data_IF_950059342183
#
_entry.id   IF_950059342183
#
_cell.length_a   1.000
_cell.length_b   1.000
_cell.length_c   1.000
_cell.angle_alpha   90.00
_cell.angle_beta   90.00
_cell.angle_gamma   90.00
#
_symmetry.space_group_name_H-M   'P 1'
#
loop_
_entity.id
_entity.type
_entity.pdbx_description
1 polymer ?
#
# COMPACT_ATOMS: atom_id res chain seq x y z
N UNK A 1 -19.65 -7.48 -14.84
CA UNK A 1 -19.60 -7.65 -13.21
C UNK A 1 -18.52 -7.41 -12.32
N UNK A 2 -18.20 -5.86 -11.39
CA UNK A 2 -17.40 -6.18 -10.88
C UNK A 2 -16.82 -7.23 -9.57
N UNK A 3 -15.93 -8.03 -10.36
CA UNK A 3 -15.07 -8.90 -9.80
C UNK A 3 -14.72 -8.71 -8.52
N UNK A 4 -15.52 -8.99 -7.48
CA UNK A 4 -14.84 -9.32 -5.84
C UNK A 4 -13.97 -9.26 -5.43
N UNK A 5 -12.54 -8.52 -6.16
CA UNK A 5 -11.28 -8.26 -6.09
C UNK A 5 -11.00 -8.56 -4.61
N UNK A 6 -10.22 -9.47 -4.17
CA UNK A 6 -10.15 -9.93 -2.56
C UNK A 6 -9.88 -7.99 -2.56
N UNK A 7 -9.81 -7.64 -1.54
CA UNK A 7 -9.53 -6.35 -0.92
C UNK A 7 -7.83 -6.74 -0.82
N UNK A 8 -7.48 -5.95 -1.12
CA UNK A 8 -6.40 -5.82 -0.85
C UNK A 8 -5.46 -6.08 0.47
N UNK A 9 -4.53 -6.59 1.12
CA UNK A 9 -4.07 -6.70 2.42
C UNK A 9 -3.37 -5.66 2.86
N UNK A 10 -4.49 -5.19 3.92
CA UNK A 10 -4.23 -3.77 5.15
C UNK A 10 -4.72 -2.36 4.20
N UNK A 11 -5.65 -2.86 3.36
CA UNK A 11 -5.76 -1.61 2.34
C UNK A 11 -6.89 -1.10 2.89
N UNK A 12 -7.88 -1.42 4.11
CA UNK A 12 -8.40 -0.77 4.94
C UNK A 12 -7.54 0.14 6.24
N UNK A 13 -6.92 -0.04 6.56
CA UNK A 13 -5.74 0.64 7.65
C UNK A 13 -5.06 1.56 6.73
N UNK A 14 -4.38 1.23 5.27
CA UNK A 14 -4.03 2.20 4.65
C UNK A 14 -4.79 3.21 4.31
N UNK A 15 -5.88 3.22 3.89
CA UNK A 15 -7.34 3.76 3.66
C UNK A 15 -7.54 4.76 4.68
N UNK A 16 -7.53 4.43 5.92
CA UNK A 16 -7.89 5.00 6.96
C UNK A 16 -6.46 6.22 6.70
N UNK A 17 -5.10 5.54 6.95
CA UNK A 17 -4.05 6.74 7.26
C UNK A 17 -4.50 7.61 6.33
N UNK A 18 -4.18 7.19 5.05
CA UNK A 18 -4.47 7.91 3.46
C UNK A 18 -5.60 9.40 4.05
N UNK A 19 -6.65 8.93 4.53
CA UNK A 19 -7.90 9.68 5.11
C UNK A 19 -7.80 10.74 6.43
N UNK A 20 -6.67 10.31 6.96
CA UNK A 20 -5.97 10.87 8.07
C UNK A 20 -4.88 12.29 7.54
N UNK A 21 -4.02 11.45 6.55
CA UNK A 21 -3.66 12.84 5.79
C UNK A 21 -3.93 14.27 5.00
N UNK A 22 -5.24 13.56 4.55
CA UNK A 22 -6.09 14.41 3.83
C UNK A 22 -7.08 15.33 4.73
N UNK A 23 -7.38 15.53 5.96
CA UNK A 23 -7.96 16.03 7.15
C UNK A 23 -7.68 17.15 7.31
N UNK A 24 -7.84 18.10 7.13
CA UNK A 24 -7.82 19.36 7.96
C UNK A 24 -8.94 20.35 8.84
N UNK A 25 -8.51 20.05 10.12
CA UNK A 25 -6.99 20.36 10.33
C UNK A 25 -6.33 18.89 10.74
N UNK A 26 -4.90 19.15 10.59
CA UNK A 26 -4.09 17.74 10.51
C UNK A 26 -3.84 17.87 11.84
N UNK A 27 -4.13 16.14 12.19
CA UNK A 27 -4.27 15.29 13.85
C UNK A 27 -3.04 14.60 13.83
N UNK A 28 -1.76 15.52 13.68
CA UNK A 28 -0.35 14.02 14.02
C UNK A 28 -0.79 13.02 15.00
N UNK A 29 -1.07 13.00 15.95
CA UNK A 29 -1.17 12.21 17.30
C UNK A 29 -2.52 10.87 16.72
N UNK A 30 -3.38 11.27 16.15
CA UNK A 30 -3.95 10.57 14.94
C UNK A 30 -3.80 9.62 13.73
N UNK A 31 -2.54 10.66 13.13
CA UNK A 31 -2.51 10.00 11.76
C UNK A 31 -1.00 8.84 12.53
N UNK A 32 -0.10 9.33 13.35
CA UNK A 32 0.51 8.43 13.63
C UNK A 32 0.05 7.00 14.64
N UNK A 33 -0.90 7.38 15.20
CA UNK A 33 -1.52 5.71 15.42
C UNK A 33 -2.21 4.89 14.37
N UNK A 34 -2.87 5.88 13.43
CA UNK A 34 -3.31 4.85 12.42
C UNK A 34 -2.08 4.25 11.46
N UNK A 35 -1.06 4.79 11.47
CA UNK A 35 0.35 4.35 10.82
C UNK A 35 0.79 3.03 12.12
N UNK A 36 0.90 3.08 13.38
CA UNK A 36 0.93 2.08 14.13
C UNK A 36 0.19 0.42 13.79
N UNK A 37 -1.32 0.99 13.57
CA UNK A 37 -2.15 0.16 13.11
C UNK A 37 -1.92 -0.72 11.72
N UNK A 38 -1.66 0.16 10.55
CA UNK A 38 -1.25 -0.60 9.38
C UNK A 38 0.12 -1.09 9.67
N UNK A 39 1.02 -0.69 10.15
CA UNK A 39 2.26 -1.48 10.70
C UNK A 39 1.89 -3.07 11.50
N UNK A 40 1.21 -2.72 12.11
CA UNK A 40 1.14 -4.34 13.01
C UNK A 40 0.05 -5.04 11.86
N UNK A 41 -1.31 -5.01 11.07
CA UNK A 41 -1.24 -5.56 9.85
C UNK A 41 -0.24 -6.09 8.85
N UNK A 42 0.91 -5.01 8.34
CA UNK A 42 1.68 -5.67 7.37
C UNK A 42 2.44 -6.70 8.44
N UNK A 43 2.75 -6.48 9.45
CA UNK A 43 3.94 -7.82 10.13
C UNK A 43 3.48 -8.96 10.36
N UNK A 44 1.86 -8.44 11.13
CA UNK A 44 1.26 -10.06 10.60
C UNK A 44 0.75 -10.96 9.71
N UNK A 45 0.38 -10.48 8.66
CA UNK A 45 -0.08 -10.69 7.20
C UNK A 45 1.01 -10.79 6.88
N UNK A 46 2.47 -10.58 7.14
CA UNK A 46 3.69 -10.61 6.43
C UNK A 46 3.86 -10.16 5.19
N UNK A 47 3.30 -9.40 5.00
CA UNK A 47 3.27 -8.38 3.48
C UNK A 47 5.05 -7.82 3.14
N UNK A 48 5.71 -8.58 2.47
CA UNK A 48 7.40 -8.68 2.08
C UNK A 48 7.42 -7.45 1.12
N UNK A 49 6.42 -6.89 0.40
CA UNK A 49 6.81 -5.75 -0.90
C UNK A 49 5.40 -4.96 -1.45
N UNK A 50 5.61 -4.16 -1.16
CA UNK A 50 4.22 -3.12 -1.88
C UNK A 50 4.41 -2.62 -3.38
N UNK A 51 4.26 -3.07 -3.95
CA UNK A 51 4.73 -2.27 -5.56
C UNK A 51 3.44 -1.41 -6.06
N UNK A 52 3.23 -0.70 -6.58
CA UNK A 52 2.92 0.46 -7.58
C UNK A 52 2.38 -0.61 -8.62
N UNK A 53 1.15 -0.87 -9.28
CA UNK A 53 0.81 -1.65 -10.40
C UNK A 53 2.01 -1.71 -11.70
N UNK A 54 3.23 -1.00 -11.56
CA UNK A 54 3.53 -0.32 -12.76
C UNK A 54 5.46 -0.78 -13.19
N UNK A 55 6.08 -1.46 -11.63
CA UNK A 55 7.24 -1.43 -11.19
C UNK A 55 7.52 -2.66 -12.18
N UNK A 56 6.35 -3.86 -11.78
CA UNK A 56 6.93 -5.11 -12.29
C UNK A 56 6.85 -5.59 -13.96
N UNK A 57 6.70 -4.17 -14.95
CA UNK A 57 6.97 -4.48 -16.07
C UNK A 57 8.34 -4.36 -16.63
N UNK A 58 8.89 -3.16 -16.01
CA UNK A 58 10.14 -2.63 -16.52
C UNK A 58 10.99 -3.40 -16.04
N UNK A 59 11.12 -4.13 -15.29
CA UNK A 59 12.88 -4.95 -14.75
C UNK A 59 13.08 -6.01 -15.71
N UNK A 60 12.00 -6.78 -16.73
CA UNK A 60 11.61 -7.61 -17.09
C UNK A 60 12.18 -7.36 -18.74
N UNK A 61 12.28 -6.16 -19.30
CA UNK A 61 12.40 -5.89 -20.24
C UNK A 61 13.46 -5.23 -21.15
N UNK A 62 14.83 -5.29 -19.88
CA UNK A 62 15.90 -4.35 -20.48
C UNK A 62 17.46 -5.06 -20.62
N UNK A 63 16.55 -6.95 -20.57
CA UNK A 63 17.80 -7.28 -20.04
C UNK A 63 17.14 -8.23 -22.25
N UNK A 64 17.05 -7.59 -23.00
CA UNK A 64 17.12 -8.00 -24.53
C UNK A 64 17.65 -6.72 -25.37
N UNK A 65 18.58 -5.96 -25.36
CA UNK A 65 19.21 -6.08 -26.73
C UNK A 65 20.58 -4.97 -26.69
N UNK A 66 21.44 -6.40 -26.79
CA UNK A 66 22.81 -6.00 -27.82
C UNK A 66 23.02 -7.89 -28.11
N UNK A 67 22.41 -7.33 -29.71
CA UNK A 67 22.71 -8.13 -30.59
C UNK A 67 23.31 -7.60 -31.94
#
# INVERSE_FOLDING_TARGET
MEEARSKPVCAEEALDLLNCAAQSPYDQDKCVRLLQVLRQCVLIKKVKKFSLTDQEQQEANSVSKKA
#
